data_IF_625465151512
#
_entry.id   IF_625465151512
#
_cell.length_a   1.000
_cell.length_b   1.000
_cell.length_c   1.000
_cell.angle_alpha   90.00
_cell.angle_beta   90.00
_cell.angle_gamma   90.00
#
_symmetry.space_group_name_H-M   'P 1'
#
loop_
_entity.id
_entity.type
_entity.pdbx_description
1 polymer ?
#
# COMPACT_ATOMS: atom_id res chain seq x y z
N UNK A 1 -20.36 1.22 14.30
CA UNK A 1 -19.57 1.88 13.16
C UNK A 1 -20.18 1.28 11.72
N UNK A 2 -20.46 2.05 10.37
CA UNK A 2 -20.68 1.18 9.27
C UNK A 2 -19.59 1.22 8.55
N UNK A 3 -19.50 0.43 7.74
CA UNK A 3 -18.24 0.19 6.76
C UNK A 3 -18.72 -0.54 5.88
N UNK A 4 -17.56 -0.23 4.64
CA UNK A 4 -18.06 -0.77 3.27
C UNK A 4 -16.84 -1.66 2.69
N UNK A 5 -17.22 -3.21 2.65
CA UNK A 5 -16.39 -4.08 2.45
C UNK A 5 -16.40 -4.56 0.78
N UNK A 6 -15.74 -4.15 0.24
CA UNK A 6 -15.18 -4.98 -1.06
C UNK A 6 -14.59 -6.08 -1.45
N UNK A 7 -15.20 -7.37 -1.92
CA UNK A 7 -14.63 -8.19 -2.45
C UNK A 7 -14.18 -8.48 -3.97
N UNK A 8 -12.65 -8.59 -4.06
CA UNK A 8 -11.88 -8.65 -5.44
C UNK A 8 -11.02 -9.66 -5.45
N UNK A 9 -10.61 -10.23 -6.60
CA UNK A 9 -9.28 -10.76 -7.26
C UNK A 9 -8.31 -10.21 -7.52
N UNK A 10 -7.21 -10.48 -7.80
CA UNK A 10 -5.95 -10.59 -8.55
C UNK A 10 -5.98 -11.01 -10.05
N UNK A 11 -6.41 -10.26 -11.32
CA UNK A 11 -5.81 -10.76 -12.15
C UNK A 11 -4.87 -11.51 -12.75
N UNK A 12 -3.74 -10.32 -12.49
CA UNK A 12 -2.20 -10.32 -13.01
C UNK A 12 -1.57 -11.83 -12.46
N UNK A 13 -1.76 -12.86 -12.89
CA UNK A 13 -1.03 -14.24 -12.52
C UNK A 13 0.85 -14.15 -11.95
N UNK A 14 1.34 -12.80 -11.87
CA UNK A 14 2.72 -12.25 -11.91
C UNK A 14 2.46 -11.93 -10.14
N UNK A 15 1.64 -11.20 -10.15
CA UNK A 15 1.37 -10.88 -8.48
C UNK A 15 1.00 -12.10 -7.70
N UNK A 16 1.92 -11.32 -6.64
CA UNK A 16 1.25 -12.03 -5.11
C UNK A 16 0.30 -11.96 -4.74
N UNK A 17 -0.70 -13.22 -4.70
CA UNK A 17 -2.34 -12.97 -4.61
C UNK A 17 -3.14 -13.24 -5.67
N UNK A 18 -2.10 -13.21 -6.70
CA UNK A 18 -3.60 -14.14 -8.16
C UNK A 18 -4.02 -14.64 -7.73
N UNK A 19 -5.39 -14.91 -7.95
CA UNK A 19 -7.06 -15.66 -7.89
C UNK A 19 -6.81 -15.86 -5.96
N UNK A 20 -6.51 -15.17 -5.28
CA UNK A 20 -7.04 -15.41 -4.01
C UNK A 20 -8.10 -14.21 -4.12
N UNK A 21 -8.99 -14.19 -3.09
CA UNK A 21 -10.20 -13.33 -2.69
C UNK A 21 -9.44 -12.41 -1.71
N UNK A 22 -9.38 -11.10 -2.43
CA UNK A 22 -8.71 -9.76 -0.90
C UNK A 22 -10.39 -9.29 -0.63
N UNK A 23 -10.16 -8.33 0.43
CA UNK A 23 -10.99 -7.63 1.13
C UNK A 23 -10.65 -6.57 1.50
N UNK A 24 -11.15 -5.24 0.71
CA UNK A 24 -11.01 -3.90 1.40
C UNK A 24 -11.80 -2.91 2.32
N UNK A 25 -11.76 -2.86 2.93
CA UNK A 25 -12.47 -2.46 3.99
C UNK A 25 -12.09 -0.61 3.82
N UNK A 26 -13.32 0.02 3.53
CA UNK A 26 -13.66 1.54 3.59
C UNK A 26 -14.57 2.09 4.16
N UNK A 27 -14.22 3.57 4.82
CA UNK A 27 -15.81 4.56 4.85
C UNK A 27 -16.15 5.05 3.92
N UNK A 28 -15.33 4.94 2.64
CA UNK A 28 -16.44 5.31 1.49
C UNK A 28 -17.63 4.80 0.77
N UNK A 29 -18.93 5.34 1.68
CA UNK A 29 -19.73 4.39 1.11
C UNK A 29 -20.08 4.83 -0.39
N UNK A 30 -20.50 6.21 -0.43
CA UNK A 30 -20.79 6.17 -1.80
C UNK A 30 -20.19 5.42 -3.36
N UNK A 31 -21.08 4.42 -4.05
CA UNK A 31 -19.96 4.08 -5.12
C UNK A 31 -19.98 4.68 -5.90
N UNK A 32 -21.22 6.17 -6.39
CA UNK A 32 -20.95 6.66 -7.21
C UNK A 32 -20.06 7.86 -7.61
N UNK A 33 -19.11 8.30 -6.10
CA UNK A 33 -18.13 8.85 -5.80
C UNK A 33 -17.06 8.43 -5.57
N UNK A 34 -17.26 7.12 -5.15
CA UNK A 34 -16.27 6.43 -4.73
C UNK A 34 -16.36 4.77 -5.24
N UNK A 35 -16.06 4.97 -6.55
CA UNK A 35 -16.32 3.35 -7.57
C UNK A 35 -15.22 2.29 -7.09
N UNK A 36 -16.02 1.16 -6.63
CA UNK A 36 -14.66 -0.05 -6.36
C UNK A 36 -13.95 -0.46 -7.36
N UNK A 37 -13.99 -0.29 -8.50
CA UNK A 37 -12.58 -0.56 -9.06
C UNK A 37 -11.10 0.52 -8.84
N UNK A 38 -11.62 1.58 -8.60
CA UNK A 38 -11.02 2.59 -7.89
C UNK A 38 -9.98 3.01 -6.86
N UNK A 39 -11.40 2.27 -5.74
CA UNK A 39 -10.54 2.36 -4.65
C UNK A 39 -9.62 0.78 -4.29
N UNK A 40 -9.87 0.28 -5.18
CA UNK A 40 -8.78 -1.29 -5.09
C UNK A 40 -7.99 -1.14 -5.95
N UNK A 41 -7.62 0.23 -7.04
CA UNK A 41 -6.21 0.21 -7.80
C UNK A 41 -5.74 1.31 -7.05
N UNK A 42 -6.32 2.48 -5.90
CA UNK A 42 -5.04 3.28 -5.08
C UNK A 42 -4.55 2.40 -4.30
N UNK A 43 -5.56 0.88 -3.45
CA UNK A 43 -4.92 0.21 -2.40
C UNK A 43 -4.10 -0.24 -2.80
N UNK A 44 -4.36 -0.51 -4.05
CA UNK A 44 -2.71 -1.36 -4.30
C UNK A 44 -1.77 -0.11 -4.57
N UNK A 45 -1.84 0.93 -5.54
CA UNK A 45 -0.72 1.53 -5.68
C UNK A 45 0.12 2.40 -4.53
N UNK A 46 -0.83 2.33 -2.94
CA UNK A 46 -0.24 2.73 -1.76
C UNK A 46 0.53 1.46 -1.02
N UNK A 47 0.26 -0.04 -1.66
CA UNK A 47 1.38 -0.97 -1.51
C UNK A 47 2.62 -0.74 -2.15
N UNK A 48 2.79 -0.28 -2.93
CA UNK A 48 3.70 0.19 -3.64
C UNK A 48 4.55 1.17 -2.96
N UNK A 49 3.91 2.19 -1.99
CA UNK A 49 4.88 2.81 -1.43
C UNK A 49 5.13 2.67 0.19
N UNK A 50 4.54 1.34 0.29
CA UNK A 50 4.69 0.45 1.68
C UNK A 50 5.83 -0.32 1.15
N UNK A 51 6.05 -0.80 -0.15
CA UNK A 51 7.31 -1.63 -0.37
C UNK A 51 8.18 -0.83 -0.61
N UNK A 52 8.45 0.52 -1.36
CA UNK A 52 9.37 1.77 -1.33
C UNK A 52 10.08 1.65 0.06
N UNK A 53 8.91 2.30 1.27
CA UNK A 53 9.53 2.11 2.18
C UNK A 53 10.28 1.09 3.08
N UNK A 54 9.86 -0.10 2.89
CA UNK A 54 10.41 -0.91 3.14
C UNK A 54 12.33 -1.51 2.64
N UNK A 55 11.59 -1.53 1.72
CA UNK A 55 12.81 -1.60 0.35
C UNK A 55 14.48 -0.47 1.07
N UNK A 56 13.96 1.17 1.43
CA UNK A 56 14.78 1.79 1.91
C UNK A 56 15.40 1.65 3.65
N UNK A 57 13.89 0.98 4.64
CA UNK A 57 14.69 1.09 5.51
C UNK A 57 15.20 -0.77 6.28
N UNK A 58 14.40 -1.62 5.54
CA UNK A 58 14.98 -3.23 5.78
C UNK A 58 16.44 -3.20 5.04
N UNK A 59 16.04 -3.44 3.68
CA UNK A 59 16.74 -3.94 2.78
C UNK A 59 17.88 -3.40 1.88
N UNK A 60 18.11 -1.36 1.88
CA UNK A 60 18.93 -0.89 1.57
C UNK A 60 20.16 -0.66 2.65
N UNK A 61 19.64 -1.07 3.76
CA UNK A 61 20.27 -0.88 4.89
C UNK A 61 21.10 -2.05 5.39
N UNK A 62 22.25 -2.10 4.52
CA UNK A 62 23.63 -2.89 5.06
C UNK A 62 23.82 -2.87 6.44
N UNK A 63 23.55 -2.71 7.56
CA UNK A 63 24.26 -2.57 8.92
C UNK A 63 23.28 -2.65 9.87
N UNK A 64 21.94 -2.31 9.67
CA UNK A 64 21.50 -2.05 10.76
C UNK A 64 20.96 -0.75 11.61
N UNK A 65 21.97 0.52 10.74
CA UNK A 65 22.90 1.81 11.13
C UNK A 65 21.05 2.65 10.74
N UNK A 66 20.85 3.35 11.68
CA UNK A 66 20.03 4.42 11.17
C UNK A 66 20.63 5.56 9.61
N UNK A 67 20.14 5.91 8.64
CA UNK A 67 20.39 6.65 7.95
C UNK A 67 21.36 8.24 7.93
N UNK A 68 22.40 7.88 7.51
CA UNK A 68 23.32 9.27 8.21
C UNK A 68 22.61 10.51 8.16
N UNK A 69 22.49 11.33 9.02
CA UNK A 69 22.47 12.30 10.12
C UNK A 69 21.96 12.94 10.90
N UNK A 70 22.39 12.92 12.00
CA UNK A 70 21.98 13.61 13.49
C UNK A 70 21.71 14.36 13.73
N UNK A 71 21.89 15.23 12.47
CA UNK A 71 22.24 17.16 12.52
C UNK A 71 20.75 17.30 11.77
N UNK A 72 19.96 17.34 12.12
CA UNK A 72 18.48 18.15 10.79
C UNK A 72 19.33 19.25 10.10
N UNK A 73 19.74 19.92 10.22
CA UNK A 73 20.57 20.61 9.33
C UNK A 73 21.03 19.86 8.09
N UNK A 74 21.09 18.92 8.36
CA UNK A 74 22.05 17.79 7.36
C UNK A 74 20.97 17.02 6.12
N UNK A 75 19.67 17.52 6.31
CA UNK A 75 18.53 17.03 5.95
C UNK A 75 18.13 18.20 4.96
N UNK A 76 17.88 18.39 3.66
CA UNK A 76 17.47 19.25 2.76
C UNK A 76 17.02 18.92 2.20
#
# INVERSE_FOLDING_TARGET
MLVRVLEYTLSDPNRPGYGIVHRLVTSLMDPDHAPAMDLICAYHERWEVELAIDEMETHQREAGTPLRSRKPLGVI
#
